data_IF_318034129825
#
_entry.id   IF_318034129825
#
_cell.length_a   1.000
_cell.length_b   1.000
_cell.length_c   1.000
_cell.angle_alpha   90.00
_cell.angle_beta   90.00
_cell.angle_gamma   90.00
#
_symmetry.space_group_name_H-M   'P 1'
#
loop_
_entity.id
_entity.type
_entity.pdbx_description
1 polymer ?
#
# COMPACT_ATOMS: atom_id res chain seq x y z
N UNK A 1 -39.55 -7.27 7.86
CA UNK A 1 -38.27 -6.82 8.52
C UNK A 1 -36.70 -6.73 7.93
N UNK A 2 -37.05 -5.92 6.68
CA UNK A 2 -35.80 -6.14 5.70
C UNK A 2 -34.50 -5.06 5.99
N UNK A 3 -35.32 -4.15 6.03
CA UNK A 3 -34.36 -3.19 6.52
C UNK A 3 -33.57 -3.47 7.88
N UNK A 4 -34.15 -3.72 9.10
CA UNK A 4 -33.09 -4.24 9.90
C UNK A 4 -32.33 -5.19 9.83
N UNK A 5 -32.62 -6.06 9.35
CA UNK A 5 -31.56 -7.12 8.56
C UNK A 5 -30.56 -6.33 7.83
N UNK A 6 -30.45 -5.59 7.18
CA UNK A 6 -29.74 -4.78 6.00
C UNK A 6 -29.09 -4.12 6.81
N UNK A 7 -29.41 -3.04 7.60
CA UNK A 7 -28.71 -3.01 8.83
C UNK A 7 -27.67 -3.30 9.70
N UNK A 8 -28.52 -4.37 10.47
CA UNK A 8 -27.60 -5.49 11.38
C UNK A 8 -26.29 -6.07 10.16
N UNK A 9 -26.18 -6.65 8.91
CA UNK A 9 -25.42 -6.88 8.12
C UNK A 9 -24.38 -6.01 7.58
N UNK A 10 -24.82 -4.82 7.51
CA UNK A 10 -23.92 -3.46 7.26
C UNK A 10 -23.42 -3.23 8.58
N UNK A 11 -24.13 -3.34 9.35
CA UNK A 11 -23.15 -3.23 10.85
C UNK A 11 -21.90 -4.12 11.24
N UNK A 12 -21.69 -5.29 10.38
CA UNK A 12 -20.61 -6.37 10.31
C UNK A 12 -19.53 -5.90 9.44
N UNK A 13 -19.84 -5.50 8.38
CA UNK A 13 -18.82 -5.13 7.18
C UNK A 13 -17.63 -3.86 7.60
N UNK A 14 -18.23 -2.38 8.07
CA UNK A 14 -16.92 -2.21 8.62
C UNK A 14 -15.87 -2.73 10.04
N UNK A 15 -16.34 -3.51 10.58
CA UNK A 15 -15.57 -4.18 11.43
C UNK A 15 -14.57 -5.69 10.89
N UNK A 16 -15.34 -6.14 9.66
CA UNK A 16 -14.29 -7.36 8.86
C UNK A 16 -13.66 -6.46 8.26
N UNK A 17 -13.32 -5.15 7.35
CA UNK A 17 -12.82 -4.86 7.16
C UNK A 17 -12.21 -3.94 7.80
N UNK A 18 -12.09 -3.53 8.49
CA UNK A 18 -10.74 -2.75 9.37
C UNK A 18 -10.19 -4.03 9.98
N UNK A 19 -10.41 -5.04 10.75
CA UNK A 19 -10.00 -6.13 10.74
C UNK A 19 -8.83 -7.00 9.66
N UNK A 20 -9.49 -7.16 8.76
CA UNK A 20 -8.63 -7.26 7.81
C UNK A 20 -7.74 -6.65 7.27
N UNK A 21 -7.65 -5.07 7.18
CA UNK A 21 -6.53 -4.31 7.14
C UNK A 21 -5.52 -3.91 7.92
N UNK A 22 -5.90 -4.64 9.42
CA UNK A 22 -4.57 -4.63 10.15
C UNK A 22 -4.00 -5.69 10.13
N UNK A 23 -4.48 -6.94 8.88
CA UNK A 23 -3.86 -8.31 8.73
C UNK A 23 -2.90 -7.82 7.69
N UNK A 24 -3.24 -7.19 6.29
CA UNK A 24 -2.96 -6.97 5.64
C UNK A 24 -1.40 -5.92 5.48
N UNK A 25 -2.08 -4.86 6.69
CA UNK A 25 -0.60 -4.07 7.01
C UNK A 25 0.35 -4.96 7.31
N UNK A 26 0.48 -6.02 8.30
CA UNK A 26 1.45 -6.55 8.75
C UNK A 26 1.85 -7.21 7.74
N UNK A 27 1.07 -7.56 6.76
CA UNK A 27 1.69 -8.73 5.22
C UNK A 27 2.25 -7.63 4.43
N UNK A 28 1.59 -6.77 4.14
CA UNK A 28 1.76 -6.40 2.58
C UNK A 28 2.76 -4.65 2.92
N UNK A 29 2.94 -4.55 4.19
CA UNK A 29 3.08 -3.20 4.65
C UNK A 29 2.19 -2.09 4.10
N UNK A 30 2.64 -0.85 4.58
CA UNK A 30 2.03 0.36 4.77
C UNK A 30 1.46 1.24 3.58
N UNK A 31 2.10 1.04 2.23
CA UNK A 31 1.44 1.49 1.10
C UNK A 31 0.66 1.21 0.34
N UNK A 32 -0.29 0.36 1.03
CA UNK A 32 -1.92 -0.61 0.91
C UNK A 32 -2.77 0.16 0.97
N UNK A 33 -3.83 0.15 -0.27
CA UNK A 33 -5.07 0.43 -0.52
C UNK A 33 -6.12 -0.98 -0.72
N UNK A 34 -7.09 -0.76 0.64
CA UNK A 34 -8.08 -1.73 0.09
C UNK A 34 -9.16 -1.88 -0.42
N UNK A 35 -9.35 -2.53 -1.38
CA UNK A 35 -10.66 -2.31 -2.22
C UNK A 35 -11.60 -3.39 -1.32
N UNK A 36 -12.82 -2.92 -1.02
CA UNK A 36 -13.80 -4.05 -0.51
C UNK A 36 -14.89 -4.55 -1.77
N UNK A 37 -15.66 -5.31 -2.22
CA UNK A 37 -16.33 -5.64 -2.77
C UNK A 37 -17.91 -5.48 -1.70
N UNK A 38 -18.61 -4.70 -2.49
CA UNK A 38 -19.83 -4.73 -2.14
C UNK A 38 -21.14 -4.54 -2.78
N UNK A 39 -21.76 -5.62 -3.43
CA UNK A 39 -22.59 -5.81 -4.11
C UNK A 39 -21.75 -5.62 -5.32
N UNK A 40 -22.08 -4.35 -6.33
CA UNK A 40 -21.51 -4.07 -7.72
C UNK A 40 -20.47 -3.37 -7.50
N UNK A 41 -19.85 -2.70 -6.59
CA UNK A 41 -18.80 -1.59 -6.05
C UNK A 41 -17.98 -2.52 -5.76
N UNK A 42 -16.51 -1.66 -5.75
CA UNK A 42 -15.79 -1.63 -4.86
C UNK A 42 -15.47 -0.72 -4.04
N UNK A 43 -15.23 -0.77 -2.80
CA UNK A 43 -15.64 0.68 -1.95
C UNK A 43 -14.06 0.09 -0.90
N UNK A 44 -13.69 1.81 -0.44
CA UNK A 44 -12.43 2.50 -0.26
C UNK A 44 -13.09 3.13 1.32
N UNK A 45 -13.08 2.40 2.40
CA UNK A 45 -13.18 3.53 4.14
C UNK A 45 -11.93 3.89 4.78
N UNK A 46 -12.20 4.54 5.68
CA UNK A 46 -11.68 5.58 6.25
C UNK A 46 -12.24 6.13 7.70
N UNK A 47 -11.55 5.59 8.87
CA UNK A 47 -12.04 5.87 9.99
C UNK A 47 -10.92 7.18 10.38
N UNK A 48 -11.58 8.62 10.01
CA UNK A 48 -10.53 10.18 10.82
C UNK A 48 -10.37 9.86 12.09
N UNK A 49 -9.37 10.86 12.40
CA UNK A 49 -9.05 10.24 13.85
C UNK A 49 -8.83 9.61 14.58
N UNK A 50 -8.43 8.37 13.96
CA UNK A 50 -8.27 7.19 15.24
C UNK A 50 -6.88 7.03 14.45
N UNK A 51 -5.76 7.37 15.44
CA UNK A 51 -4.21 7.09 15.35
C UNK A 51 -4.20 5.53 15.27
N UNK A 52 -3.89 5.33 13.15
CA UNK A 52 -3.72 4.48 12.67
C UNK A 52 -1.88 4.31 12.60
N UNK A 53 -2.45 3.05 12.38
CA UNK A 53 -0.73 2.55 12.32
C UNK A 53 -0.19 3.29 11.10
N UNK A 54 -0.57 3.24 9.84
CA UNK A 54 -0.23 4.60 8.91
C UNK A 54 0.03 5.78 8.87
N UNK A 55 -0.80 6.57 9.83
CA UNK A 55 -0.77 7.56 10.10
C UNK A 55 0.42 7.90 11.00
N UNK A 56 0.68 6.85 12.09
CA UNK A 56 2.26 6.98 12.55
C UNK A 56 3.43 7.15 12.05
N UNK A 57 3.13 6.14 10.67
CA UNK A 57 4.40 5.86 9.84
C UNK A 57 4.51 6.42 9.08
N UNK A 58 3.45 7.42 7.98
CA UNK A 58 3.61 8.18 7.57
C UNK A 58 3.87 9.62 8.26
N UNK A 59 3.59 9.58 9.03
CA UNK A 59 4.70 10.82 10.16
C UNK A 59 5.99 10.46 10.34
N UNK A 60 6.25 9.53 10.60
CA UNK A 60 7.63 8.72 10.76
C UNK A 60 8.00 8.79 9.38
N UNK A 61 7.97 8.36 8.42
CA UNK A 61 8.41 8.77 6.92
C UNK A 61 8.80 10.62 6.68
N UNK A 62 7.26 11.26 6.80
CA UNK A 62 7.97 13.00 6.78
C UNK A 62 8.80 13.42 7.87
N UNK A 63 9.49 12.48 9.05
CA UNK A 63 10.08 12.73 9.48
C UNK A 63 11.28 12.90 9.05
N UNK A 64 11.60 11.53 8.77
CA UNK A 64 12.85 11.22 7.95
C UNK A 64 12.66 11.87 6.77
N UNK A 65 12.17 11.91 5.88
CA UNK A 65 12.57 13.32 4.60
C UNK A 65 12.86 14.68 5.31
N UNK A 66 12.03 15.29 5.96
CA UNK A 66 12.75 16.37 6.76
C UNK A 66 14.03 16.40 7.00
N UNK A 67 14.69 15.33 8.00
CA UNK A 67 15.84 14.80 8.19
C UNK A 67 17.01 14.95 6.60
N UNK A 68 16.74 14.55 5.91
CA UNK A 68 17.02 14.14 4.49
C UNK A 68 17.34 15.88 4.04
N UNK A 69 16.19 16.34 3.89
CA UNK A 69 16.39 17.69 3.18
C UNK A 69 17.32 19.20 3.93
N UNK A 70 17.21 18.67 5.09
CA UNK A 70 18.30 19.47 6.09
C UNK A 70 19.53 19.68 5.42
N UNK A 71 20.00 20.31 4.65
CA UNK A 71 21.04 20.72 4.42
C UNK A 71 21.28 22.23 5.52
N UNK A 72 22.50 22.12 6.02
CA UNK A 72 22.79 23.36 6.64
C UNK A 72 22.16 25.15 5.94
N UNK A 73 21.18 25.50 6.28
CA UNK A 73 20.64 26.29 5.68
C UNK A 73 20.20 27.23 6.76
N UNK A 74 21.12 28.54 6.70
CA UNK A 74 22.03 29.49 7.61
C UNK A 74 20.78 30.87 7.92
N UNK A 75 19.09 30.39 7.73
CA UNK A 75 18.33 31.83 7.85
C UNK A 75 16.77 31.12 8.65
N UNK A 76 16.53 31.50 9.72
CA UNK A 76 15.90 30.91 10.62
C UNK A 76 14.38 31.64 10.10
N UNK A 77 14.21 32.51 9.22
CA UNK A 77 12.84 32.77 9.01
C UNK A 77 12.40 32.14 8.03
N UNK A 78 12.96 31.78 6.96
CA UNK A 78 11.97 30.73 6.09
C UNK A 78 11.64 28.79 6.60
N UNK A 79 12.42 29.16 7.86
CA UNK A 79 12.21 27.64 8.44
C UNK A 79 10.61 27.32 8.99
N UNK A 80 10.24 28.87 9.83
CA UNK A 80 8.79 28.93 10.35
C UNK A 80 7.79 29.04 9.08
N UNK A 81 7.65 29.46 7.95
CA UNK A 81 6.88 29.49 6.62
C UNK A 81 7.14 27.86 6.17
N UNK A 82 7.67 27.48 5.79
CA UNK A 82 8.63 25.97 5.50
C UNK A 82 7.43 24.90 6.33
N UNK A 83 7.52 25.10 7.28
CA UNK A 83 7.08 24.18 8.78
C UNK A 83 5.50 24.71 8.68
N UNK A 84 5.22 25.67 8.61
CA UNK A 84 3.52 26.03 8.59
C UNK A 84 2.85 25.46 7.49
N UNK A 85 3.83 25.49 6.37
CA UNK A 85 2.85 25.12 5.16
C UNK A 85 3.27 23.60 4.54
N UNK A 86 4.05 22.83 4.98
CA UNK A 86 4.11 21.45 5.27
C UNK A 86 3.66 21.14 5.85
N UNK A 87 2.73 21.18 7.35
CA UNK A 87 1.82 20.65 8.22
C UNK A 87 0.97 20.52 7.57
N UNK A 88 0.83 19.85 6.09
CA UNK A 88 -0.29 19.14 5.39
C UNK A 88 0.08 17.89 6.13
N UNK A 89 -0.52 17.27 6.94
CA UNK A 89 -1.11 16.35 7.61
C UNK A 89 -1.03 15.33 6.44
N UNK A 90 -0.14 13.84 6.65
CA UNK A 90 -0.19 12.77 5.46
C UNK A 90 -2.35 12.73 5.51
N UNK A 91 -2.59 13.31 3.68
CA UNK A 91 -3.99 12.85 3.73
C UNK A 91 -3.48 11.39 3.77
N UNK A 92 -5.08 11.04 4.14
CA UNK A 92 -5.36 9.82 4.08
C UNK A 92 -5.20 9.37 3.05
N UNK A 93 -5.14 8.02 2.91
CA UNK A 93 -5.01 6.92 1.80
C UNK A 93 -6.11 7.10 0.58
N UNK A 94 -7.75 7.61 1.19
CA UNK A 94 -8.54 8.00 0.87
C UNK A 94 -8.54 9.10 0.32
N UNK A 95 -8.46 10.11 0.61
CA UNK A 95 -8.59 11.32 0.22
C UNK A 95 -7.16 11.43 -1.17
N UNK A 96 -6.47 11.17 -1.06
CA UNK A 96 -5.18 10.72 -2.06
C UNK A 96 -5.91 10.06 -3.68
N UNK A 97 -6.08 8.43 -3.30
CA UNK A 97 -6.95 8.10 -4.22
C UNK A 97 -8.70 8.55 -4.34
N UNK A 98 -9.40 9.23 -3.71
CA UNK A 98 -10.66 10.04 -4.10
C UNK A 98 -9.93 11.16 -4.93
N UNK A 99 -9.00 12.03 -5.07
CA UNK A 99 -8.40 13.37 -5.42
C UNK A 99 -8.35 12.34 -7.10
N UNK A 100 -7.35 11.09 -7.55
CA UNK A 100 -6.60 10.81 -8.43
C UNK A 100 -7.54 9.91 -9.11
N UNK A 101 -8.83 9.40 -8.75
CA UNK A 101 -9.67 8.76 -9.43
C UNK A 101 -11.05 9.82 -9.65
N UNK A 102 -11.04 10.91 -9.33
CA UNK A 102 -12.00 11.91 -9.56
C UNK A 102 -13.15 11.53 -8.71
N UNK A 103 -13.01 10.62 -7.45
CA UNK A 103 -14.29 10.09 -6.75
C UNK A 103 -14.20 11.21 -5.47
N UNK A 104 -16.05 11.25 -5.51
CA UNK A 104 -16.65 12.02 -4.45
C UNK A 104 -16.64 11.00 -2.88
N UNK A 105 -16.19 11.62 -2.08
CA UNK A 105 -15.76 11.15 -0.88
C UNK A 105 -17.69 11.36 -0.59
N UNK A 106 -17.77 10.36 0.88
CA UNK A 106 -19.24 10.24 1.40
C UNK A 106 -18.96 9.71 2.83
N UNK A 107 -19.88 10.36 3.46
CA UNK A 107 -19.76 10.15 5.36
C UNK A 107 -20.94 9.26 5.61
N UNK A 108 -21.25 7.96 5.52
CA UNK A 108 -22.46 7.35 5.44
C UNK A 108 -23.10 7.31 6.99
N UNK A 109 -23.92 7.73 8.02
CA UNK A 109 -24.30 7.55 8.74
C UNK A 109 -23.97 8.56 9.97
N UNK A 110 -24.03 8.03 11.17
CA UNK A 110 -23.26 9.68 12.61
C UNK A 110 -22.06 8.99 12.88
N UNK A 111 -21.44 8.36 12.17
CA UNK A 111 -20.02 7.39 12.94
C UNK A 111 -18.80 7.92 12.39
N UNK A 112 -18.65 8.82 11.36
CA UNK A 112 -17.64 9.77 11.13
C UNK A 112 -16.85 8.83 10.72
N UNK A 113 -16.97 8.24 9.40
CA UNK A 113 -16.37 7.53 8.85
C UNK A 113 -16.73 7.61 7.52
N UNK A 114 -15.42 8.03 6.52
CA UNK A 114 -15.22 8.64 5.49
C UNK A 114 -15.39 7.17 4.02
N UNK A 115 -16.09 7.27 3.09
CA UNK A 115 -16.28 6.13 2.57
C UNK A 115 -16.02 6.82 0.74
N UNK A 116 -15.44 6.34 -0.23
CA UNK A 116 -15.12 6.22 -1.60
C UNK A 116 -15.75 4.99 -2.60
N UNK A 117 -16.15 5.04 -3.48
CA UNK A 117 -16.28 3.43 -3.91
C UNK A 117 -16.38 3.89 -5.81
N UNK A 118 -16.06 2.96 -6.20
CA UNK A 118 -16.60 3.08 -8.07
C UNK A 118 -16.61 1.12 -8.41
N UNK A 119 -17.27 1.34 -9.84
CA UNK A 119 -18.35 -0.04 -10.10
C UNK A 119 -17.10 -1.18 -10.43
N UNK A 120 -17.41 -2.62 -10.09
CA UNK A 120 -16.48 -3.45 -10.27
C UNK A 120 -15.62 -3.42 -11.49
N UNK A 121 -16.14 -2.99 -12.53
CA UNK A 121 -15.91 -2.92 -14.16
C UNK A 121 -15.31 -2.41 -14.42
N UNK A 122 -14.94 -1.31 -13.58
CA UNK A 122 -13.66 0.34 -13.69
C UNK A 122 -12.41 -1.04 -12.90
N UNK A 123 -12.07 -1.27 -12.20
CA UNK A 123 -11.11 -2.13 -11.39
C UNK A 123 -10.05 -1.84 -12.11
N UNK A 124 -9.99 -2.70 -13.34
CA UNK A 124 -8.64 -2.63 -14.67
C UNK A 124 -8.26 -1.13 -14.61
N UNK A 125 -9.18 -0.63 -15.01
CA UNK A 125 -9.10 1.37 -15.55
C UNK A 125 -8.17 1.87 -14.46
N UNK A 126 -8.58 1.46 -13.24
CA UNK A 126 -8.50 2.41 -12.08
C UNK A 126 -7.12 1.61 -11.33
N UNK A 127 -6.29 0.63 -12.02
CA UNK A 127 -5.28 -0.22 -11.30
C UNK A 127 -4.21 0.08 -11.77
N UNK A 128 -3.91 0.62 -13.05
CA UNK A 128 -2.74 1.07 -13.39
C UNK A 128 -2.42 2.69 -13.06
N UNK A 129 -3.79 3.24 -13.04
CA UNK A 129 -3.25 4.78 -12.12
C UNK A 129 -2.85 4.72 -10.75
N UNK A 130 -3.56 3.86 -9.64
CA UNK A 130 -3.28 3.76 -8.37
C UNK A 130 -1.90 2.62 -8.64
N UNK A 131 -1.23 1.67 -8.88
CA UNK A 131 0.40 1.38 -9.32
C UNK A 131 1.13 1.99 -9.58
N UNK A 132 0.67 3.25 -10.52
CA UNK A 132 1.93 4.24 -10.91
C UNK A 132 2.17 5.59 -9.55
N UNK A 133 1.39 5.38 -8.45
CA UNK A 133 2.03 6.21 -7.21
C UNK A 133 2.92 4.74 -6.56
N UNK A 134 2.83 3.68 -6.77
CA UNK A 134 3.86 2.97 -5.89
C UNK A 134 3.05 2.14 -5.08
N UNK A 135 1.24 2.28 -4.65
CA UNK A 135 0.43 1.74 -3.94
C UNK A 135 0.43 0.05 -4.52
N UNK A 136 0.38 -0.67 -3.67
CA UNK A 136 -0.53 -1.96 -3.30
C UNK A 136 -1.77 -2.17 -3.19
N UNK A 137 -2.43 -2.40 -4.30
CA UNK A 137 -4.20 -2.83 -4.48
C UNK A 137 -4.15 -4.27 -4.02
N UNK A 138 -4.88 -4.07 -2.23
CA UNK A 138 -5.42 -5.59 -2.16
C UNK A 138 -7.05 -5.64 -2.68
N UNK A 139 -7.73 -5.83 -3.45
CA UNK A 139 -9.08 -6.77 -4.00
C UNK A 139 -9.68 -7.96 -2.95
N UNK A 140 -10.25 -7.32 -2.24
CA UNK A 140 -11.44 -8.21 -1.66
C UNK A 140 -12.72 -8.34 -1.96
N UNK A 141 -12.98 -9.80 -2.24
CA UNK A 141 -14.20 -10.05 -3.07
C UNK A 141 -15.17 -10.72 -1.96
N UNK A 142 -16.72 -10.52 -2.77
CA UNK A 142 -17.50 -11.42 -2.05
C UNK A 142 -17.24 -12.79 -2.16
N UNK A 143 -17.30 -13.84 -0.67
CA UNK A 143 -17.64 -14.91 -1.53
C UNK A 143 -19.40 -15.23 -1.74
N UNK A 144 -19.03 -16.25 -2.76
CA UNK A 144 -20.32 -17.06 -2.92
C UNK A 144 -20.93 -18.13 -2.03
N UNK A 145 -21.83 -17.62 -1.39
CA UNK A 145 -22.12 -18.30 0.00
C UNK A 145 -23.89 -18.61 -0.21
N UNK A 146 -24.36 -19.95 -0.24
CA UNK A 146 -25.59 -20.03 0.01
C UNK A 146 -26.30 -20.20 0.94
N UNK A 147 -25.69 -19.60 2.40
CA UNK A 147 -26.71 -19.45 3.22
C UNK A 147 -26.95 -18.43 3.84
N UNK A 148 -28.34 -17.95 4.23
CA UNK A 148 -28.81 -16.77 5.08
C UNK A 148 -27.96 -16.22 6.05
N UNK A 149 -27.38 -15.07 5.84
CA UNK A 149 -26.06 -14.43 6.12
C UNK A 149 -25.04 -13.07 5.99
N UNK A 150 -24.75 -12.56 6.25
CA UNK A 150 -23.81 -11.79 6.05
C UNK A 150 -22.95 -12.60 5.19
N UNK A 151 -22.60 -11.77 3.95
CA UNK A 151 -21.89 -12.47 2.94
C UNK A 151 -20.34 -12.67 3.44
N UNK A 152 -19.56 -13.47 3.56
CA UNK A 152 -18.52 -13.75 3.56
C UNK A 152 -17.24 -12.93 2.70
N UNK A 153 -16.23 -12.63 2.98
CA UNK A 153 -15.29 -11.77 2.02
C UNK A 153 -14.08 -12.23 2.05
N UNK A 154 -13.11 -12.83 0.86
CA UNK A 154 -11.75 -12.69 1.06
C UNK A 154 -11.06 -12.22 0.34
N UNK A 155 -9.35 -12.00 0.51
CA UNK A 155 -8.64 -11.63 -0.23
C UNK A 155 -8.62 -12.29 -1.95
N UNK A 156 -8.82 -11.69 -2.57
CA UNK A 156 -8.62 -12.38 -4.24
C UNK A 156 -7.76 -12.20 -4.46
N UNK A 157 -7.40 -10.81 -4.76
CA UNK A 157 -6.22 -10.72 -5.38
C UNK A 157 -5.69 -9.40 -4.86
N UNK A 158 -4.23 -9.81 -4.99
CA UNK A 158 -2.62 -8.29 -4.55
C UNK A 158 -2.00 -8.00 -5.76
N UNK A 159 -2.25 -6.45 -5.87
CA UNK A 159 -1.77 -6.04 -6.99
C UNK A 159 -0.34 -4.97 -6.76
N UNK A 160 0.91 -5.31 -7.09
CA UNK A 160 1.98 -4.26 -7.22
C UNK A 160 2.58 -3.80 -7.90
N UNK A 161 2.99 -2.71 -7.77
CA UNK A 161 3.55 -2.06 -9.29
C UNK A 161 4.49 -3.22 -9.92
N UNK A 162 5.43 -3.78 -9.27
CA UNK A 162 6.31 -4.48 -10.11
C UNK A 162 5.49 -6.39 -10.29
N UNK A 163 4.29 -6.72 -10.15
CA UNK A 163 3.77 -7.83 -10.49
C UNK A 163 2.66 -7.43 -10.96
N UNK A 164 2.17 -6.15 -11.88
CA UNK A 164 1.46 -6.32 -12.79
C UNK A 164 1.26 -6.44 -14.57
N UNK A 165 0.92 -7.44 -14.37
CA UNK A 165 0.91 -8.10 -15.32
C UNK A 165 0.50 -7.56 -17.27
N UNK A 166 -0.25 -6.48 -16.69
CA UNK A 166 -1.19 -5.70 -17.64
C UNK A 166 -0.35 -4.39 -17.68
N UNK A 167 -0.22 -4.26 -18.81
CA UNK A 167 -0.10 -2.77 -18.89
C UNK A 167 1.75 -2.18 -18.51
N UNK A 168 2.64 -2.96 -18.38
CA UNK A 168 3.95 -2.99 -18.59
C UNK A 168 5.01 -2.40 -19.76
N UNK A 169 5.24 -1.61 -20.06
CA UNK A 169 6.16 -1.17 -21.28
C UNK A 169 7.54 -1.98 -21.31
N UNK A 170 7.89 -1.46 -20.37
CA UNK A 170 9.12 -1.99 -19.52
C UNK A 170 9.35 -3.33 -18.50
N UNK A 171 10.27 -4.31 -18.64
CA UNK A 171 10.01 -5.41 -17.93
C UNK A 171 10.27 -5.19 -16.26
N UNK A 172 9.85 -5.38 -15.41
CA UNK A 172 9.70 -5.37 -14.25
C UNK A 172 10.16 -6.42 -13.48
N UNK A 173 11.28 -5.87 -12.51
CA UNK A 173 12.20 -7.41 -11.54
C UNK A 173 11.59 -6.76 -10.29
N UNK A 174 11.14 -8.03 -9.82
CA UNK A 174 11.06 -7.75 -8.25
C UNK A 174 12.65 -8.55 -7.76
N UNK A 175 13.15 -7.56 -6.67
CA UNK A 175 14.48 -7.85 -5.99
C UNK A 175 13.92 -8.88 -4.70
N UNK A 176 14.82 -10.12 -4.53
CA UNK A 176 14.62 -10.37 -2.91
C UNK A 176 16.31 -10.26 -2.66
N UNK A 177 16.81 -9.81 -1.19
CA UNK A 177 18.07 -9.47 -0.82
C UNK A 177 17.77 -10.36 0.40
N UNK A 178 19.07 -11.53 0.62
CA UNK A 178 19.53 -12.05 1.69
C UNK A 178 20.41 -12.00 2.14
N UNK A 179 20.10 -11.77 3.24
CA UNK A 179 21.51 -11.35 3.91
C UNK A 179 22.29 -12.58 5.17
N UNK A 180 23.67 -13.06 4.70
CA UNK A 180 23.85 -14.10 5.27
C UNK A 180 25.10 -13.79 6.13
N UNK A 181 24.94 -13.31 7.21
CA UNK A 181 25.91 -12.94 8.20
C UNK A 181 26.57 -14.80 8.55
N UNK A 182 28.28 -14.48 8.37
CA UNK A 182 29.44 -15.45 8.51
C UNK A 182 29.83 -15.28 10.12
N UNK A 183 29.08 -15.85 11.01
CA UNK A 183 29.15 -15.73 12.51
C UNK A 183 30.88 -16.96 12.44
N UNK A 184 31.84 -16.65 12.83
CA UNK A 184 32.96 -17.44 12.73
C UNK A 184 34.45 -17.34 11.65
N UNK A 185 35.13 -16.53 11.63
CA UNK A 185 36.77 -15.94 10.72
C UNK A 185 36.26 -15.08 9.99
N UNK A 186 36.75 -14.28 10.00
CA UNK A 186 36.67 -12.57 9.75
C UNK A 186 37.67 -12.32 8.42
N UNK A 187 37.72 -12.67 7.25
CA UNK A 187 38.13 -12.40 6.20
C UNK A 187 37.32 -12.37 4.71
N UNK A 188 35.94 -12.51 4.72
CA UNK A 188 35.04 -12.88 3.30
C UNK A 188 33.61 -12.10 3.51
N UNK A 189 33.86 -11.29 4.71
CA UNK A 189 32.71 -9.73 5.26
C UNK A 189 30.85 -11.00 4.59
N UNK A 190 30.04 -9.88 4.73
CA UNK A 190 28.34 -10.35 4.90
C UNK A 190 28.39 -11.01 3.36
N UNK A 191 27.63 -12.02 3.08
CA UNK A 191 27.22 -12.64 1.71
C UNK A 191 25.82 -12.21 1.45
N UNK A 192 25.71 -11.25 0.40
CA UNK A 192 24.53 -10.97 0.05
C UNK A 192 23.95 -12.52 -1.19
N UNK A 193 22.61 -12.99 -0.77
CA UNK A 193 22.15 -13.49 -2.17
C UNK A 193 21.11 -12.67 -2.67
N UNK A 194 21.23 -12.22 -3.96
CA UNK A 194 20.60 -11.52 -4.70
C UNK A 194 19.71 -12.89 -5.55
N UNK A 195 18.20 -12.33 -5.39
CA UNK A 195 17.28 -12.54 -6.58
C UNK A 195 16.36 -11.66 -7.39
N UNK A 196 16.60 -11.97 -8.79
CA UNK A 196 15.75 -10.67 -9.61
C UNK A 196 14.76 -11.98 -10.33
N UNK A 197 13.73 -11.40 -10.20
CA UNK A 197 12.62 -12.54 -11.02
C UNK A 197 11.38 -11.30 -11.54
N UNK A 198 10.96 -11.71 -12.75
CA UNK A 198 9.93 -10.66 -13.44
C UNK A 198 8.90 -11.46 -13.54
N UNK A 199 7.76 -11.09 -13.25
CA UNK A 199 7.02 -12.00 -13.28
C UNK A 199 6.12 -12.17 -14.49
N UNK A 200 6.22 -11.45 -15.76
CA UNK A 200 5.90 -11.07 -16.90
C UNK A 200 6.46 -12.03 -17.91
N UNK A 201 7.53 -12.48 -17.66
CA UNK A 201 7.70 -13.91 -18.64
C UNK A 201 8.83 -15.10 -17.77
N UNK A 202 8.73 -14.83 -16.52
CA UNK A 202 9.15 -15.92 -15.49
C UNK A 202 10.64 -15.66 -15.60
N UNK A 203 11.40 -14.99 -16.09
CA UNK A 203 12.69 -14.64 -15.87
C UNK A 203 13.23 -14.33 -14.38
N UNK A 204 14.27 -15.26 -14.41
CA UNK A 204 14.55 -15.20 -12.82
C UNK A 204 16.37 -15.59 -13.22
N UNK A 205 17.06 -14.20 -12.69
CA UNK A 205 18.09 -14.38 -12.14
C UNK A 205 18.79 -14.22 -10.93
N UNK A 206 19.76 -16.03 -10.20
CA UNK A 206 20.03 -15.52 -8.75
C UNK A 206 21.95 -15.68 -9.25
N UNK A 207 21.90 -14.98 -7.98
CA UNK A 207 23.65 -14.40 -7.71
C UNK A 207 24.08 -14.35 -6.41
N UNK A 208 25.21 -14.72 -5.99
CA UNK A 208 25.83 -14.15 -4.62
C UNK A 208 26.72 -12.85 -4.38
N UNK A 209 26.69 -11.82 -3.68
CA UNK A 209 27.65 -11.03 -4.00
C UNK A 209 28.50 -10.92 -2.53
N UNK A 210 29.41 -10.74 -2.36
CA UNK A 210 30.00 -10.31 -0.98
C UNK A 210 30.03 -8.67 -1.10
N UNK A 211 29.24 -8.46 0.01
CA UNK A 211 28.95 -6.89 0.64
C UNK A 211 30.46 -6.21 0.33
N UNK A 212 31.81 -5.95 0.33
CA UNK A 212 32.70 -5.84 -0.56
C UNK A 212 32.66 -5.06 -1.65
N UNK A 213 31.83 -5.89 -2.76
CA UNK A 213 31.22 -5.44 -3.91
C UNK A 213 29.73 -4.53 -4.40
N UNK A 214 28.97 -4.34 -2.74
CA UNK A 214 27.79 -4.19 -3.23
C UNK A 214 27.32 -2.76 -3.76
N UNK A 215 28.70 -1.78 -4.26
CA UNK A 215 28.90 -0.86 -5.02
C UNK A 215 28.37 -1.21 -6.64
N UNK A 216 29.33 -2.58 -7.25
CA UNK A 216 28.54 -3.40 -8.47
C UNK A 216 27.09 -3.94 -8.04
N UNK A 217 26.77 -4.20 -7.38
CA UNK A 217 25.08 -4.52 -7.02
C UNK A 217 24.26 -3.11 -7.00
N UNK A 218 24.67 -1.71 -6.86
CA UNK A 218 24.35 -0.54 -6.84
C UNK A 218 23.94 -0.12 -8.42
N UNK A 219 25.06 -0.54 -8.85
CA UNK A 219 24.92 0.18 -10.24
C UNK A 219 24.47 -0.69 -11.28
N UNK A 220 24.23 -2.16 -11.08
CA UNK A 220 23.65 -2.54 -11.50
C UNK A 220 22.16 -2.11 -11.31
N UNK A 221 21.43 -1.79 -10.16
CA UNK A 221 20.02 -1.59 -9.99
C UNK A 221 19.63 -0.11 -10.41
N UNK A 222 20.19 0.67 -10.34
CA UNK A 222 19.62 1.96 -10.84
C UNK A 222 20.33 2.17 -12.05
N UNK A 223 21.15 1.41 -13.04
CA UNK A 223 21.22 1.76 -14.34
C UNK A 223 19.81 1.40 -15.13
#
# INVERSE_FOLDING_TARGET
NFALYNALSKGQIPVQYFNLMEENYSKYGLSVIQLIQIGKFYELWHKPNVPSIQQAYSQAELLVESSRLLNPITDYSELESSIRSRSLGVTPPIEQVASLLDMRITSPGKRSLLQMGFPIYSLTTYLSTLLDKGWTIIVIDELATEKSGPKQRAVSQVYSPSCNLEDCPELSYVISIYFKDSSEDDLLGILLGITLFSAMNGHSIMFPVYWADRDKVARLLIS
#
